data_IF_540328036352
#
_entry.id   IF_540328036352
#
_cell.length_a   1.000
_cell.length_b   1.000
_cell.length_c   1.000
_cell.angle_alpha   90.00
_cell.angle_beta   90.00
_cell.angle_gamma   90.00
#
_symmetry.space_group_name_H-M   'P 1'
#
loop_
_entity.id
_entity.type
_entity.pdbx_description
1 polymer ?
#
# COMPACT_ATOMS: atom_id res chain seq x y z
N UNK A 1 -0.64 -28.01 -3.08
CA UNK A 1 0.35 -26.94 -2.59
C UNK A 1 0.06 -25.72 -3.57
N UNK A 2 -0.67 -24.74 -3.36
CA UNK A 2 -1.33 -23.74 -4.46
C UNK A 2 -0.01 -22.11 -4.50
N UNK A 3 0.95 -22.19 -5.44
CA UNK A 3 1.71 -20.85 -5.62
C UNK A 3 0.59 -20.15 -6.43
N UNK A 4 1.00 -18.73 -6.07
CA UNK A 4 0.55 -17.51 -6.67
C UNK A 4 1.64 -16.47 -6.80
N UNK A 5 1.52 -15.67 -7.65
CA UNK A 5 2.37 -14.67 -8.60
C UNK A 5 1.70 -13.61 -8.08
N UNK A 6 2.33 -12.41 -7.26
CA UNK A 6 2.07 -11.23 -6.35
C UNK A 6 3.11 -10.12 -6.14
N UNK A 7 2.70 -9.06 -6.48
CA UNK A 7 3.55 -8.05 -5.96
C UNK A 7 3.29 -7.74 -4.24
N UNK A 8 3.96 -8.33 -3.66
CA UNK A 8 3.90 -8.40 -1.69
C UNK A 8 3.92 -6.56 -1.83
N UNK A 9 3.93 -5.74 -2.58
CA UNK A 9 4.10 -4.62 -1.81
C UNK A 9 2.37 -3.87 -2.19
N UNK A 10 1.72 -4.43 -2.64
CA UNK A 10 0.33 -4.45 -2.75
C UNK A 10 -0.50 -4.18 -1.11
N UNK A 11 -0.06 -5.56 -0.79
CA UNK A 11 -0.24 -5.82 0.84
C UNK A 11 0.23 -4.55 1.80
N UNK A 12 1.39 -4.52 1.72
CA UNK A 12 1.90 -3.45 2.21
C UNK A 12 1.11 -2.53 2.32
N UNK A 13 1.36 -1.82 1.24
CA UNK A 13 1.04 -0.65 0.63
C UNK A 13 -1.05 -0.36 1.35
N UNK A 14 -1.72 -1.61 1.18
CA UNK A 14 -2.58 -1.76 1.39
C UNK A 14 -3.25 -1.81 2.77
N UNK A 15 -2.89 -2.42 3.37
CA UNK A 15 -2.79 -2.67 5.08
C UNK A 15 -2.31 -1.12 5.66
N UNK A 16 -1.30 -0.30 5.22
CA UNK A 16 -0.79 0.85 5.62
C UNK A 16 -1.50 2.23 5.51
N UNK A 17 -2.37 1.77 3.81
CA UNK A 17 -3.11 3.16 3.76
C UNK A 17 -4.26 2.64 4.45
N UNK A 18 -4.73 2.00 5.15
CA UNK A 18 -5.87 2.08 5.73
C UNK A 18 -6.09 2.16 7.29
N UNK A 19 -4.57 1.79 7.75
CA UNK A 19 -3.83 1.82 9.11
C UNK A 19 -4.24 3.69 9.31
N UNK A 20 -3.67 4.59 8.28
CA UNK A 20 -3.73 5.85 7.85
C UNK A 20 -4.70 6.39 7.59
N UNK A 21 -5.53 5.77 7.40
CA UNK A 21 -7.16 6.91 6.57
C UNK A 21 -7.80 6.63 7.75
N UNK A 22 -7.67 5.40 8.62
CA UNK A 22 -8.57 5.21 9.79
C UNK A 22 -8.33 6.05 10.93
N UNK A 23 -7.18 6.81 10.96
CA UNK A 23 -6.43 7.98 11.93
C UNK A 23 -6.58 9.32 11.26
N UNK A 24 -7.22 9.61 10.13
CA UNK A 24 -7.79 10.57 9.69
C UNK A 24 -8.52 10.77 8.94
N UNK A 25 -9.67 11.71 9.63
CA UNK A 25 -10.76 12.03 9.57
C UNK A 25 -11.14 12.73 8.25
N UNK A 26 -10.13 13.59 7.90
CA UNK A 26 -10.37 15.22 6.76
C UNK A 26 -10.13 14.30 5.69
N UNK A 27 -9.82 13.53 5.39
CA UNK A 27 -9.88 12.57 4.24
C UNK A 27 -10.72 11.54 3.61
N UNK A 28 -11.21 11.78 2.59
CA UNK A 28 -12.41 11.03 2.32
C UNK A 28 -12.02 9.44 1.87
N UNK A 29 -12.30 8.42 2.49
CA UNK A 29 -12.12 7.05 3.04
C UNK A 29 -12.97 6.43 1.78
N UNK A 30 -13.71 6.69 0.95
CA UNK A 30 -14.62 5.59 -0.17
C UNK A 30 -13.68 5.11 -0.60
N UNK A 31 -14.08 3.78 -1.43
CA UNK A 31 -12.92 2.94 -2.23
C UNK A 31 -12.34 3.67 -3.37
N UNK A 32 -13.17 4.38 -3.71
CA UNK A 32 -12.29 5.29 -5.14
C UNK A 32 -11.00 5.92 -4.75
N UNK A 33 -11.45 6.59 -3.37
CA UNK A 33 -10.17 7.27 -3.04
C UNK A 33 -8.80 6.54 -2.36
N UNK A 34 -9.58 5.71 -1.68
CA UNK A 34 -8.70 4.73 -1.28
C UNK A 34 -8.00 3.65 -2.16
N UNK A 35 -8.27 3.45 -3.36
CA UNK A 35 -7.77 2.82 -4.66
C UNK A 35 -6.79 3.48 -5.59
N UNK A 36 -7.46 4.85 -5.51
CA UNK A 36 -6.50 6.07 -5.91
C UNK A 36 -5.10 6.46 -5.95
N UNK A 37 -5.45 6.31 -3.64
CA UNK A 37 -4.38 6.58 -3.11
C UNK A 37 -3.06 5.51 -3.28
N UNK A 38 -3.54 4.30 -3.55
CA UNK A 38 -3.01 3.05 -3.59
C UNK A 38 -2.46 2.92 -5.33
N UNK A 39 -3.07 3.56 -5.82
CA UNK A 39 -2.59 3.42 -7.01
C UNK A 39 -1.13 4.44 -7.26
N UNK A 40 -1.56 5.85 -6.92
CA UNK A 40 -0.12 6.71 -6.98
C UNK A 40 0.78 6.01 -6.22
N UNK A 41 0.83 5.53 -4.90
CA UNK A 41 2.02 5.13 -4.41
C UNK A 41 2.32 3.92 -4.65
N UNK A 42 2.06 2.87 -5.46
CA UNK A 42 2.59 1.48 -6.06
C UNK A 42 3.12 1.85 -6.98
N UNK A 43 2.59 3.15 -8.15
CA UNK A 43 3.67 3.57 -9.28
C UNK A 43 4.91 3.89 -9.18
N UNK A 44 4.79 4.59 -7.38
CA UNK A 44 6.48 5.34 -7.24
C UNK A 44 7.35 4.09 -6.40
N UNK A 45 6.69 3.30 -5.67
CA UNK A 45 7.46 2.60 -5.34
C UNK A 45 7.94 1.12 -6.02
N UNK A 46 9.06 0.85 -5.74
CA UNK A 46 9.77 -0.35 -6.52
C UNK A 46 8.73 -1.77 -6.17
N UNK A 47 8.21 -2.00 -7.42
CA UNK A 47 7.30 -3.28 -7.70
C UNK A 47 8.16 -4.87 -7.04
N UNK A 48 7.51 -5.24 -6.14
CA UNK A 48 8.64 -6.81 -5.46
C UNK A 48 7.51 -7.69 -6.43
N UNK A 49 7.76 -8.52 -6.93
CA UNK A 49 7.00 -9.85 -7.34
C UNK A 49 7.59 -10.88 -6.60
N UNK A 50 6.73 -11.80 -6.16
CA UNK A 50 6.87 -12.92 -5.18
C UNK A 50 5.88 -14.34 -5.54
N UNK A 51 6.43 -15.63 -5.56
CA UNK A 51 6.01 -16.22 -5.63
C UNK A 51 6.05 -17.05 -4.95
N UNK A 52 5.27 -17.77 -4.13
CA UNK A 52 5.19 -18.32 -2.73
C UNK A 52 3.92 -19.11 -2.26
N UNK A 53 4.65 -20.27 -1.47
CA UNK A 53 3.20 -20.75 -0.80
C UNK A 53 2.96 -19.86 0.59
N UNK A 54 1.84 -20.06 1.10
CA UNK A 54 1.33 -18.59 2.07
C UNK A 54 2.31 -18.60 3.18
N UNK A 55 3.59 -19.43 3.74
CA UNK A 55 4.25 -19.35 4.94
C UNK A 55 5.37 -18.73 4.38
N UNK A 56 6.09 -18.89 2.75
CA UNK A 56 7.14 -17.84 2.70
C UNK A 56 7.33 -16.76 2.19
N UNK A 57 5.60 -16.56 1.89
CA UNK A 57 5.71 -15.12 1.99
C UNK A 57 5.91 -14.35 3.34
N UNK A 58 5.63 -15.01 4.28
CA UNK A 58 5.36 -14.16 5.50
C UNK A 58 6.61 -13.33 5.79
N UNK A 59 7.48 -14.43 5.63
CA UNK A 59 9.26 -14.21 6.06
C UNK A 59 9.58 -12.99 4.97
N UNK A 60 9.39 -13.12 3.84
CA UNK A 60 9.95 -11.82 2.91
C UNK A 60 9.06 -10.46 2.92
N UNK A 61 7.77 -10.75 3.71
CA UNK A 61 6.68 -9.60 3.55
C UNK A 61 7.24 -8.20 5.10
N UNK A 62 7.67 -9.67 6.09
CA UNK A 62 8.29 -8.39 7.28
C UNK A 62 9.72 -8.34 7.10
N UNK A 63 10.36 -8.88 6.52
CA UNK A 63 12.11 -8.16 5.83
C UNK A 63 11.70 -7.27 4.73
N UNK A 64 10.58 -6.89 3.90
CA UNK A 64 10.13 -5.49 2.78
C UNK A 64 9.70 -4.81 3.91
N UNK A 65 8.80 -5.09 4.97
CA UNK A 65 8.17 -4.23 5.68
C UNK A 65 9.24 -3.33 6.30
N UNK A 66 10.16 -3.74 7.10
CA UNK A 66 11.13 -3.09 7.85
C UNK A 66 12.32 -2.41 6.51
N UNK A 67 12.47 -2.84 5.28
CA UNK A 67 13.02 -2.18 4.65
C UNK A 67 12.25 -1.08 4.24
N UNK A 68 10.86 -0.86 3.89
CA UNK A 68 10.55 0.03 2.85
C UNK A 68 9.35 1.11 3.68
N UNK A 69 9.46 0.49 5.15
CA UNK A 69 8.16 1.31 6.31
C UNK A 69 8.35 2.64 6.04
N UNK A 70 9.16 3.79 5.65
CA UNK A 70 9.34 5.10 5.68
C UNK A 70 8.71 5.64 4.75
N UNK A 71 9.29 4.70 3.42
CA UNK A 71 8.95 4.99 1.71
C UNK A 71 7.47 5.40 2.14
N UNK A 72 7.03 4.08 2.53
CA UNK A 72 5.54 3.49 2.25
C UNK A 72 4.64 4.76 2.67
N UNK A 73 5.07 4.92 4.08
CA UNK A 73 4.23 5.99 5.14
C UNK A 73 4.36 7.67 4.44
N UNK A 74 5.59 7.60 3.63
CA UNK A 74 5.97 9.05 3.13
C UNK A 74 5.17 8.95 2.14
N UNK A 75 4.99 8.19 1.04
CA UNK A 75 4.43 8.23 -0.15
C UNK A 75 2.84 8.04 0.05
N UNK A 76 2.64 7.46 1.08
CA UNK A 76 0.80 7.40 1.60
C UNK A 76 0.68 8.64 1.69
N UNK A 77 0.97 9.24 2.56
CA UNK A 77 0.93 11.03 3.18
C UNK A 77 1.11 11.70 2.32
N UNK A 78 1.67 11.76 0.87
CA UNK A 78 1.94 12.50 -0.28
C UNK A 78 0.35 12.21 -1.32
N UNK A 79 0.47 11.07 -1.20
CA UNK A 79 -0.89 10.40 -2.28
C UNK A 79 -2.08 10.79 -1.69
N UNK A 80 -2.78 10.97 -0.45
CA UNK A 80 -3.65 11.19 0.64
C UNK A 80 -4.23 13.17 0.19
N UNK A 81 -2.63 14.00 0.26
CA UNK A 81 -2.80 14.88 0.35
C UNK A 81 -3.25 15.53 -1.02
N UNK A 82 -2.82 14.65 -2.20
CA UNK A 82 -3.21 14.61 -3.37
C UNK A 82 -4.86 14.36 -3.72
N UNK A 83 -4.90 13.46 -3.58
CA UNK A 83 -6.54 13.21 -3.23
C UNK A 83 -7.05 13.63 -2.47
N UNK A 84 -6.98 14.18 -1.74
CA UNK A 84 -8.10 15.24 -0.74
C UNK A 84 -7.89 16.42 -1.48
N UNK A 85 -7.03 16.73 -2.16
CA UNK A 85 -6.90 18.36 -3.02
C UNK A 85 -8.15 18.20 -4.21
N UNK A 86 -7.84 17.24 -4.97
CA UNK A 86 -8.58 16.57 -5.89
C UNK A 86 -9.28 15.31 -5.88
N UNK A 87 -10.35 15.14 -5.60
CA UNK A 87 -10.50 13.98 -5.60
C UNK A 87 -11.18 13.54 -6.96
N UNK A 88 -11.57 12.57 -7.13
CA UNK A 88 -11.80 11.85 -8.81
C UNK A 88 -13.42 11.23 -8.49
N UNK A 89 -14.00 11.27 -7.14
CA UNK A 89 -15.51 10.82 -7.01
C UNK A 89 -16.36 11.61 -6.81
#
# INVERSE_FOLDING_TARGET
MKYELKNVMEELVQKKTDELLGKDTDICSCERCRLDIMALVLNKLPVKYVVSTQGEAYTKLEFLRLQYKVDIITEIIQAMELVKKQPNH
#
